data_IF_249977716323
#
_entry.id   IF_249977716323
#
_cell.length_a   1.000
_cell.length_b   1.000
_cell.length_c   1.000
_cell.angle_alpha   90.00
_cell.angle_beta   90.00
_cell.angle_gamma   90.00
#
_symmetry.space_group_name_H-M   'P 1'
#
loop_
_entity.id
_entity.type
_entity.pdbx_description
1 polymer ?
#
# COMPACT_ATOMS: atom_id res chain seq x y z
N UNK A 1 -2.64 -0.85 -20.03
CA UNK A 1 -1.74 -0.27 -19.39
C UNK A 1 -1.51 -0.86 -18.24
N UNK A 2 -0.55 -1.79 -18.30
CA UNK A 2 -0.56 -2.80 -16.85
C UNK A 2 -0.37 -2.43 -15.63
N UNK A 3 -1.32 -1.87 -14.44
CA UNK A 3 -0.92 -1.62 -13.22
C UNK A 3 -0.04 -1.83 -12.26
N UNK A 4 0.98 -2.48 -12.74
CA UNK A 4 2.04 -3.18 -12.03
C UNK A 4 3.29 -2.58 -12.58
N UNK A 5 3.83 -1.78 -13.28
CA UNK A 5 4.79 -0.55 -13.17
C UNK A 5 5.30 -1.19 -14.62
N UNK A 6 6.90 -0.42 -14.54
CA UNK A 6 7.53 -0.75 -15.83
C UNK A 6 8.17 -2.41 -15.41
N UNK A 7 8.58 -2.86 -16.44
CA UNK A 7 9.53 -3.94 -16.50
C UNK A 7 10.81 -3.75 -17.36
N UNK A 8 12.05 -4.02 -16.76
CA UNK A 8 13.17 -4.07 -17.47
C UNK A 8 14.29 -4.96 -17.37
N UNK A 9 14.73 -5.58 -18.47
CA UNK A 9 15.20 -6.57 -18.42
C UNK A 9 17.47 -6.31 -18.43
N UNK A 10 17.16 -7.54 -17.53
CA UNK A 10 18.71 -6.63 -16.52
C UNK A 10 19.73 -8.27 -17.32
N UNK A 11 19.14 -9.70 -17.37
CA UNK A 11 20.28 -10.35 -18.55
C UNK A 11 19.13 -11.33 -19.08
N UNK A 12 19.74 -12.27 -19.47
CA UNK A 12 18.83 -13.24 -19.77
C UNK A 12 17.96 -13.70 -18.93
N UNK A 13 16.56 -14.16 -19.03
CA UNK A 13 15.62 -14.82 -18.27
C UNK A 13 15.61 -14.20 -16.94
N UNK A 14 16.54 -12.91 -16.40
CA UNK A 14 15.75 -12.02 -15.35
C UNK A 14 15.62 -10.78 -15.56
N UNK A 15 14.00 -10.92 -15.34
CA UNK A 15 13.36 -9.64 -14.89
C UNK A 15 13.54 -8.61 -13.73
N UNK A 16 13.52 -7.47 -13.87
CA UNK A 16 13.55 -6.48 -12.95
C UNK A 16 11.60 -5.66 -13.13
N UNK A 17 11.17 -5.30 -12.18
CA UNK A 17 10.19 -4.92 -11.93
C UNK A 17 10.26 -3.21 -11.15
N UNK A 18 10.11 -1.86 -11.73
CA UNK A 18 10.05 -1.03 -11.39
C UNK A 18 8.32 -0.66 -10.80
N UNK A 19 7.52 -0.66 -9.55
CA UNK A 19 6.76 -0.25 -9.48
C UNK A 19 6.04 1.16 -9.67
N UNK A 20 4.73 0.63 -10.31
CA UNK A 20 4.14 1.84 -10.60
C UNK A 20 3.96 3.08 -9.30
N UNK A 21 3.83 2.90 -8.23
CA UNK A 21 3.99 3.53 -7.54
C UNK A 21 5.40 4.44 -6.59
N UNK A 22 6.44 3.73 -7.27
CA UNK A 22 8.22 4.39 -7.60
C UNK A 22 7.63 5.30 -8.53
N UNK A 23 7.31 5.13 -10.04
CA UNK A 23 7.40 5.65 -10.97
C UNK A 23 7.51 7.43 -11.16
N UNK A 24 8.36 8.06 -11.37
CA UNK A 24 7.77 9.19 -10.61
C UNK A 24 7.22 10.11 -12.02
N UNK A 25 6.29 10.75 -12.16
CA UNK A 25 5.24 11.44 -13.13
C UNK A 25 5.85 11.77 -14.46
N UNK A 26 6.56 12.18 -13.76
CA UNK A 26 7.86 13.46 -14.83
C UNK A 26 8.83 12.32 -15.66
N UNK A 27 8.96 11.08 -15.25
CA UNK A 27 9.91 9.82 -16.07
C UNK A 27 9.41 9.55 -17.20
N UNK A 28 10.18 9.76 -18.32
CA UNK A 28 9.70 9.00 -19.51
C UNK A 28 10.57 7.88 -19.73
N UNK A 29 10.14 6.84 -19.43
CA UNK A 29 11.06 5.44 -20.01
C UNK A 29 10.69 4.83 -21.63
N UNK A 30 11.93 5.07 -22.33
CA UNK A 30 11.75 4.72 -24.01
C UNK A 30 12.15 3.36 -23.92
N UNK A 31 12.05 2.37 -24.80
CA UNK A 31 12.24 1.37 -24.60
C UNK A 31 13.82 1.29 -25.42
N UNK A 32 14.55 0.57 -24.79
CA UNK A 32 15.76 0.66 -24.80
C UNK A 32 17.13 1.45 -24.55
N UNK A 33 16.46 2.46 -23.67
CA UNK A 33 17.16 3.81 -22.95
C UNK A 33 17.84 2.83 -21.18
N UNK A 34 19.49 3.36 -21.15
CA UNK A 34 19.58 2.06 -19.96
C UNK A 34 19.09 3.59 -18.81
N UNK A 35 19.04 2.62 -17.85
CA UNK A 35 18.84 3.26 -16.88
C UNK A 35 19.60 2.56 -15.56
N UNK A 36 19.98 3.78 -14.55
CA UNK A 36 20.21 3.06 -13.17
C UNK A 36 19.54 3.48 -12.21
N UNK A 37 19.34 2.04 -11.93
CA UNK A 37 18.56 1.84 -10.56
C UNK A 37 18.87 0.88 -9.28
N UNK A 38 18.56 1.19 -8.12
CA UNK A 38 19.13 0.31 -7.12
C UNK A 38 18.08 -0.95 -7.26
N UNK A 39 18.36 -2.11 -6.83
CA UNK A 39 17.78 -2.95 -6.21
C UNK A 39 17.33 -3.44 -4.86
N UNK A 40 16.27 -3.65 -4.73
CA UNK A 40 15.79 -3.14 -3.51
C UNK A 40 15.12 -4.81 -2.60
N UNK A 41 14.88 -5.67 -3.64
CA UNK A 41 14.53 -7.31 -3.11
C UNK A 41 14.88 -7.96 -3.97
N UNK A 42 15.06 -9.64 -4.28
CA UNK A 42 15.98 -10.56 -4.81
C UNK A 42 15.12 -11.56 -4.81
N UNK A 43 14.19 -12.15 -5.52
CA UNK A 43 13.47 -13.47 -5.71
C UNK A 43 14.03 -14.24 -7.05
N UNK A 44 14.89 -15.07 -5.97
CA UNK A 44 15.62 -16.05 -7.04
C UNK A 44 14.96 -17.51 -7.77
N UNK A 45 13.54 -17.71 -6.81
CA UNK A 45 12.66 -18.32 -7.55
C UNK A 45 11.95 -17.93 -8.71
N UNK A 46 11.53 -17.15 -8.92
CA UNK A 46 10.88 -16.48 -9.81
C UNK A 46 11.81 -15.50 -11.24
N UNK A 47 13.14 -15.06 -10.13
CA UNK A 47 13.66 -14.93 -11.01
C UNK A 47 13.77 -13.25 -11.75
N UNK A 48 12.99 -12.52 -9.97
CA UNK A 48 12.44 -11.50 -10.45
C UNK A 48 12.79 -10.66 -9.55
N UNK A 49 13.40 -9.37 -9.74
CA UNK A 49 14.10 -8.54 -9.28
C UNK A 49 13.21 -7.23 -9.03
N UNK A 50 12.77 -6.68 -7.73
CA UNK A 50 12.58 -5.40 -7.37
C UNK A 50 13.39 -4.19 -7.14
N UNK A 51 13.07 -3.30 -8.25
CA UNK A 51 14.08 -1.84 -8.66
C UNK A 51 13.45 -0.94 -7.91
N UNK A 52 14.56 0.08 -7.97
CA UNK A 52 13.58 1.79 -7.26
C UNK A 52 15.12 2.47 -7.77
N UNK A 53 14.42 3.63 -7.67
CA UNK A 53 15.44 5.23 -7.34
C UNK A 53 16.78 5.08 -6.89
N UNK A 54 17.95 4.67 -7.44
CA UNK A 54 19.05 5.39 -6.71
C UNK A 54 19.36 6.51 -6.20
N UNK A 55 18.46 7.76 -6.17
CA UNK A 55 18.57 8.82 -5.69
C UNK A 55 17.27 8.76 -4.46
N UNK A 56 16.80 7.64 -4.35
CA UNK A 56 15.24 8.24 -3.69
C UNK A 56 16.94 8.61 -2.28
N UNK A 57 16.37 8.96 -1.19
CA UNK A 57 17.29 9.38 0.27
C UNK A 57 16.46 8.31 1.26
N UNK A 58 17.18 7.94 2.27
CA UNK A 58 16.81 7.01 3.33
C UNK A 58 15.82 7.88 3.85
N UNK A 59 15.05 8.31 4.01
CA UNK A 59 14.37 9.13 4.72
C UNK A 59 12.92 8.56 4.23
N UNK A 60 12.97 8.82 2.65
CA UNK A 60 11.93 8.60 1.94
C UNK A 60 11.34 7.15 2.22
N UNK A 61 12.54 5.84 1.77
CA UNK A 61 12.26 4.89 2.15
C UNK A 61 11.89 4.38 3.49
N UNK A 62 11.88 5.11 4.42
CA UNK A 62 11.69 5.03 5.88
C UNK A 62 9.78 5.02 5.71
N UNK A 63 9.70 6.74 5.39
CA UNK A 63 8.56 7.06 5.43
C UNK A 63 7.34 5.64 4.65
N UNK A 64 7.81 5.10 3.40
CA UNK A 64 7.16 4.18 2.50
C UNK A 64 7.03 2.81 3.38
N UNK A 65 7.82 2.64 4.06
CA UNK A 65 7.79 1.27 4.88
C UNK A 65 6.56 1.79 6.46
N UNK A 66 6.65 2.61 6.83
CA UNK A 66 5.66 3.20 7.93
C UNK A 66 4.16 3.04 7.02
N UNK A 67 4.20 3.32 5.97
CA UNK A 67 2.76 3.61 5.49
C UNK A 67 2.13 2.51 4.43
N UNK A 68 3.34 1.35 4.38
CA UNK A 68 2.82 0.50 4.42
C UNK A 68 2.65 -0.53 5.13
N UNK A 69 3.19 -0.66 5.84
CA UNK A 69 2.69 -1.05 7.67
C UNK A 69 1.59 -1.11 8.29
N UNK A 70 1.01 0.60 7.99
CA UNK A 70 -0.47 0.93 8.30
C UNK A 70 -1.48 0.63 7.53
N UNK A 71 -1.23 0.23 6.53
CA UNK A 71 -1.97 -0.20 5.28
C UNK A 71 -2.41 -1.44 5.62
N UNK A 72 -1.03 -2.57 5.60
CA UNK A 72 -1.30 -3.82 6.06
C UNK A 72 -1.84 -4.34 7.19
N UNK A 73 -1.58 -3.28 8.79
CA UNK A 73 -2.51 -3.38 9.70
C UNK A 73 -4.27 -2.92 9.75
N UNK A 74 -4.50 -2.06 8.92
CA UNK A 74 -5.93 -1.69 8.65
C UNK A 74 -6.47 -2.53 8.05
N UNK A 75 -6.23 -3.41 7.16
CA UNK A 75 -6.67 -4.36 5.85
C UNK A 75 -6.84 -5.55 6.66
N UNK A 76 -5.94 -6.17 7.78
CA UNK A 76 -5.64 -7.21 8.52
C UNK A 76 -7.28 -6.83 9.51
N UNK A 77 -7.18 -6.24 10.26
CA UNK A 77 -8.62 -5.78 10.88
C UNK A 77 -9.48 -5.64 10.64
N UNK A 78 -9.96 -5.32 9.45
CA UNK A 78 -11.09 -5.16 8.32
C UNK A 78 -11.48 -6.17 7.59
N UNK A 79 -10.38 -7.23 7.52
CA UNK A 79 -11.04 -8.66 7.17
C UNK A 79 -11.35 -9.70 8.51
N UNK A 80 -10.72 -9.71 9.17
CA UNK A 80 -10.96 -10.17 10.61
C UNK A 80 -12.60 -9.57 11.47
N UNK A 81 -12.59 -8.38 11.26
CA UNK A 81 -14.58 -7.98 11.95
C UNK A 81 -16.06 -8.99 10.29
N UNK A 82 -14.75 -8.69 9.69
CA UNK A 82 -15.89 -8.99 8.27
C UNK A 82 -16.05 -10.53 8.22
N UNK A 83 -14.99 -11.29 9.07
CA UNK A 83 -14.91 -12.89 8.82
C UNK A 83 -15.56 -13.40 9.60
N UNK A 84 -15.75 -12.02 11.26
CA UNK A 84 -16.15 -13.00 12.94
C UNK A 84 -17.59 -12.52 12.43
N UNK A 85 -18.53 -12.30 11.14
CA UNK A 85 -19.54 -11.66 11.12
C UNK A 85 -20.78 -12.90 10.26
N UNK A 86 -21.32 -14.06 11.31
CA UNK A 86 -21.97 -14.83 10.43
C UNK A 86 -22.85 -13.85 9.49
N UNK A 87 -23.36 -14.28 8.31
CA UNK A 87 -24.60 -13.79 8.18
C UNK A 87 -25.29 -14.76 8.39
N UNK A 88 -26.07 -14.13 9.08
CA UNK A 88 -27.56 -14.84 9.96
C UNK A 88 -28.79 -13.68 9.48
N UNK A 89 -29.35 -14.50 8.41
CA UNK A 89 -30.62 -13.53 8.49
C UNK A 89 -31.23 -13.67 9.35
N UNK A 90 -32.14 -12.61 10.42
CA UNK A 90 -33.34 -12.72 11.73
C UNK A 90 -33.13 -11.26 12.19
N UNK A 91 -34.11 -10.88 11.86
CA UNK A 91 -34.65 -9.35 12.32
C UNK A 91 -34.29 -9.25 14.36
N UNK A 92 -33.86 -8.67 14.97
CA UNK A 92 -33.60 -8.45 16.13
C UNK A 92 -33.42 -6.81 16.70
N UNK A 93 -33.97 -6.38 16.37
CA UNK A 93 -34.36 -4.87 17.70
C UNK A 93 -33.57 -3.94 18.28
N UNK A 94 -32.02 -4.13 18.17
CA UNK A 94 -30.84 -3.75 18.41
C UNK A 94 -29.85 -2.74 17.72
N UNK A 95 -30.68 -2.82 16.51
CA UNK A 95 -29.89 -1.92 15.80
C UNK A 95 -30.21 -0.36 15.51
N UNK A 96 -31.38 0.06 16.79
CA UNK A 96 -31.82 1.23 16.63
C UNK A 96 -30.77 2.58 17.34
N UNK A 97 -30.53 1.73 18.11
CA UNK A 97 -29.62 2.86 19.69
C UNK A 97 -28.38 3.12 18.32
N UNK A 98 -27.13 1.97 17.76
CA UNK A 98 -25.75 2.01 17.10
C UNK A 98 -25.92 3.17 15.67
N UNK A 99 -27.66 2.66 15.39
CA UNK A 99 -27.55 4.00 13.91
C UNK A 99 -27.92 5.64 14.55
N UNK A 100 -28.44 6.24 16.27
CA UNK A 100 -28.41 6.93 16.76
C UNK A 100 -27.18 7.69 16.79
N UNK A 101 -26.12 6.82 17.27
CA UNK A 101 -24.39 7.40 17.10
C UNK A 101 -23.93 7.09 15.99
N UNK A 102 -24.27 6.51 14.94
CA UNK A 102 -23.48 6.62 13.85
C UNK A 102 -23.94 7.79 13.20
N UNK A 103 -24.93 8.63 13.46
CA UNK A 103 -25.87 10.13 12.57
C UNK A 103 -25.47 10.93 13.06
N UNK A 104 -24.67 10.91 14.55
CA UNK A 104 -24.30 12.07 15.52
C UNK A 104 -22.85 12.37 15.16
N UNK A 105 -22.67 12.98 14.28
CA UNK A 105 -21.45 13.87 13.47
C UNK A 105 -20.42 14.22 14.96
N UNK A 106 -19.58 12.60 15.61
CA UNK A 106 -18.58 12.63 16.40
C UNK A 106 -17.18 13.83 15.36
N UNK A 107 -17.12 14.63 15.77
CA UNK A 107 -15.98 15.57 15.15
C UNK A 107 -14.55 14.80 15.30
N UNK A 108 -14.09 14.27 14.57
CA UNK A 108 -12.66 13.00 15.34
C UNK A 108 -11.41 14.08 15.64
N UNK A 109 -11.48 15.34 15.46
CA UNK A 109 -10.64 16.20 15.93
C UNK A 109 -10.66 16.51 17.83
N UNK A 110 -11.59 15.46 18.18
CA UNK A 110 -11.18 15.89 19.81
C UNK A 110 -10.70 14.72 20.54
N UNK A 111 -10.38 14.01 19.73
CA UNK A 111 -9.79 12.11 20.13
C UNK A 111 -8.26 12.06 19.65
N UNK A 112 -8.28 13.03 19.35
CA UNK A 112 -6.43 12.98 18.90
C UNK A 112 -5.83 13.73 20.28
N UNK A 113 -4.97 12.53 20.90
CA UNK A 113 -4.15 12.50 22.31
C UNK A 113 -2.96 13.63 22.13
N UNK A 114 -2.68 13.96 20.65
CA UNK A 114 -1.67 14.83 20.39
C UNK A 114 -1.65 16.17 20.41
N UNK A 115 -3.02 16.72 20.39
CA UNK A 115 -3.53 18.00 20.01
C UNK A 115 -2.98 19.25 20.50
N UNK A 116 -2.16 19.45 22.01
CA UNK A 116 -2.14 19.91 22.69
C UNK A 116 -0.43 19.99 22.84
N UNK A 117 0.33 19.41 22.00
CA UNK A 117 1.76 19.42 21.85
C UNK A 117 2.27 20.27 21.09
#
# INVERSE_FOLDING_TARGET
STNFGVFVTISEGITGLLPKSRVRKNDTFQTGEPVTLMVTAIDKENHRITLDYADRSPVELAEERVRSEEHNYRDQHTEKIRSSNPRRGGRNRSDEEWRKYANQKVNPAADNPFKDL
#
